data_IF_974365366271
#
_entry.id   IF_974365366271
#
_cell.length_a   1.000
_cell.length_b   1.000
_cell.length_c   1.000
_cell.angle_alpha   90.00
_cell.angle_beta   90.00
_cell.angle_gamma   90.00
#
_symmetry.space_group_name_H-M   'P 1'
#
loop_
_entity.id
_entity.type
_entity.pdbx_description
1 polymer ?
#
# COMPACT_ATOMS: atom_id res chain seq x y z
N UNK A 1 -2.15 16.92 -14.38
CA UNK A 1 -1.42 15.32 -14.20
C UNK A 1 -1.95 14.07 -13.45
N UNK A 2 -3.05 15.32 -12.31
CA UNK A 2 -3.94 14.50 -11.50
C UNK A 2 -5.02 13.42 -12.12
N UNK A 3 -5.49 14.22 -12.84
CA UNK A 3 -6.37 14.01 -14.54
C UNK A 3 -6.09 12.91 -15.56
N UNK A 4 -4.86 13.07 -15.95
CA UNK A 4 -3.72 11.79 -16.56
C UNK A 4 -3.92 10.63 -15.92
N UNK A 5 -3.41 10.69 -14.63
CA UNK A 5 -3.32 9.58 -13.45
C UNK A 5 -4.70 8.95 -13.83
N UNK A 6 -5.97 9.32 -13.28
CA UNK A 6 -7.20 8.95 -12.98
C UNK A 6 -7.39 8.13 -14.19
N UNK A 7 -7.68 8.73 -15.51
CA UNK A 7 -7.65 8.63 -17.26
C UNK A 7 -6.88 7.01 -17.01
N UNK A 8 -5.96 6.83 -17.28
CA UNK A 8 -4.73 6.09 -17.35
C UNK A 8 -5.57 4.71 -16.07
N UNK A 9 -5.93 4.84 -15.21
CA UNK A 9 -6.41 4.12 -13.90
C UNK A 9 -7.75 3.50 -13.99
N UNK A 10 -8.85 4.69 -14.52
CA UNK A 10 -9.92 4.28 -14.79
C UNK A 10 -10.36 3.60 -16.38
N UNK A 11 -8.99 3.60 -17.70
CA UNK A 11 -8.81 2.96 -18.83
C UNK A 11 -8.65 1.45 -18.36
N UNK A 12 -6.94 1.34 -17.80
CA UNK A 12 -6.61 0.12 -17.16
C UNK A 12 -8.21 -0.79 -16.36
N UNK A 13 -8.49 -0.10 -15.30
CA UNK A 13 -9.50 -1.10 -14.89
C UNK A 13 -11.01 -1.03 -16.27
N UNK A 14 -11.57 -0.40 -17.19
CA UNK A 14 -12.60 -0.51 -18.11
C UNK A 14 -11.90 -1.62 -18.89
N UNK A 15 -10.37 -1.70 -19.53
CA UNK A 15 -9.80 -3.22 -20.20
C UNK A 15 -9.24 -4.29 -19.26
N UNK A 16 -10.09 -4.43 -18.34
CA UNK A 16 -9.62 -5.43 -17.50
C UNK A 16 -8.20 -5.83 -16.72
N UNK A 17 -7.10 -4.52 -16.82
CA UNK A 17 -6.09 -4.94 -16.44
C UNK A 17 -6.00 -5.59 -15.09
N UNK A 18 -6.53 -4.70 -14.41
CA UNK A 18 -6.67 -5.04 -13.08
C UNK A 18 -7.27 -6.74 -13.01
N UNK A 19 -7.59 -7.48 -13.00
CA UNK A 19 -9.08 -8.22 -13.68
C UNK A 19 -8.23 -9.68 -13.99
N UNK A 20 -6.85 -9.16 -15.16
CA UNK A 20 -5.95 -9.89 -15.79
C UNK A 20 -5.09 -10.08 -14.85
N UNK A 21 -4.23 -8.84 -13.99
CA UNK A 21 -3.28 -8.83 -13.60
C UNK A 21 -3.62 -9.65 -11.99
N UNK A 22 -4.65 -9.88 -11.63
CA UNK A 22 -5.14 -10.36 -10.43
C UNK A 22 -5.26 -11.83 -10.50
N UNK A 23 -5.80 -12.19 -11.55
CA UNK A 23 -5.50 -13.89 -12.22
C UNK A 23 -4.44 -13.73 -12.62
N UNK A 24 -3.36 -13.64 -13.18
CA UNK A 24 -2.00 -13.50 -13.39
C UNK A 24 -0.85 -14.19 -12.19
N UNK A 25 -1.33 -13.16 -11.36
CA UNK A 25 -1.44 -13.21 -9.54
C UNK A 25 -1.68 -14.28 -8.97
N UNK A 26 -2.80 -14.83 -9.16
CA UNK A 26 -3.27 -16.34 -8.73
C UNK A 26 -3.36 -16.95 -9.27
N UNK A 27 -2.58 -17.24 -10.72
CA UNK A 27 -2.05 -18.15 -11.49
C UNK A 27 -0.64 -18.53 -11.35
N UNK A 28 -0.15 -17.82 -10.78
CA UNK A 28 1.74 -17.55 -10.45
C UNK A 28 1.86 -17.43 -9.06
N UNK A 29 1.08 -17.22 -8.05
CA UNK A 29 0.93 -17.13 -6.66
C UNK A 29 -0.24 -18.15 -5.86
N UNK A 30 0.40 -19.31 -5.66
CA UNK A 30 -0.92 -20.36 -5.45
C UNK A 30 -0.80 -19.50 -3.76
N UNK A 31 -2.08 -19.00 -3.10
CA UNK A 31 -2.03 -18.58 -2.04
C UNK A 31 -3.19 -19.98 -1.73
N UNK A 32 -3.06 -21.20 -1.81
CA UNK A 32 -3.59 -22.28 -1.44
C UNK A 32 -4.13 -22.22 0.11
N UNK A 33 -5.16 -21.42 0.72
CA UNK A 33 -5.22 -21.83 1.98
C UNK A 33 -4.32 -20.50 3.27
N UNK A 34 -3.72 -19.63 2.04
CA UNK A 34 -2.55 -19.13 2.72
C UNK A 34 -3.21 -17.32 2.51
N UNK A 35 -4.41 -17.55 2.78
CA UNK A 35 -4.66 -15.89 2.99
C UNK A 35 -4.29 -14.61 3.75
N UNK A 36 -3.31 -15.29 4.55
CA UNK A 36 -2.75 -14.23 5.55
C UNK A 36 -1.18 -14.20 5.08
N UNK A 37 -0.60 -14.92 4.00
CA UNK A 37 0.42 -14.61 3.61
C UNK A 37 -0.06 -13.51 2.55
N UNK A 38 -1.06 -13.99 1.49
CA UNK A 38 -1.43 -12.58 0.25
C UNK A 38 -1.64 -11.73 0.96
N UNK A 39 -2.62 -11.22 2.08
CA UNK A 39 -2.55 -9.72 3.05
C UNK A 39 -0.95 -9.55 3.23
N UNK A 40 0.09 -9.70 3.61
CA UNK A 40 1.43 -9.27 4.06
C UNK A 40 1.65 -8.77 2.65
N UNK A 41 1.74 -9.63 2.04
CA UNK A 41 2.63 -9.39 0.25
C UNK A 41 1.65 -8.27 -0.15
N UNK A 42 0.53 -7.93 0.03
CA UNK A 42 -0.61 -7.49 -0.76
C UNK A 42 -0.17 -5.24 0.13
N UNK A 43 0.11 -5.88 1.26
CA UNK A 43 0.45 -4.49 2.39
C UNK A 43 1.72 -4.35 1.66
N UNK A 44 2.73 -5.26 1.55
CA UNK A 44 4.52 -5.07 1.46
C UNK A 44 4.11 -4.17 -0.19
N UNK A 45 3.76 -4.68 -1.03
CA UNK A 45 3.27 -4.62 -2.07
C UNK A 45 2.91 -3.01 -2.55
N UNK A 46 1.77 -2.53 -1.36
CA UNK A 46 1.08 -1.21 -1.41
C UNK A 46 2.39 -0.20 -0.82
N UNK A 47 3.30 -0.67 -0.25
CA UNK A 47 4.45 0.33 0.02
C UNK A 47 5.21 0.60 -0.88
N UNK A 48 5.89 -0.48 -1.00
CA UNK A 48 7.05 -0.36 -2.64
C UNK A 48 6.26 0.51 -3.39
N UNK A 49 5.26 0.30 -4.12
CA UNK A 49 4.47 1.17 -4.97
C UNK A 49 4.36 2.81 -5.22
N UNK A 50 4.42 3.04 -3.88
CA UNK A 50 4.48 4.31 -2.97
C UNK A 50 6.09 5.05 -3.42
N UNK A 51 6.84 4.24 -3.66
CA UNK A 51 7.74 4.92 -4.19
C UNK A 51 7.98 5.58 -5.58
N UNK A 52 6.67 5.60 -6.37
CA UNK A 52 6.55 6.27 -7.88
C UNK A 52 5.22 7.42 -7.37
N UNK A 53 4.87 7.49 -6.55
CA UNK A 53 3.99 8.32 -6.09
C UNK A 53 4.37 9.93 -5.10
N UNK A 54 4.69 10.78 -5.78
CA UNK A 54 4.54 12.08 -5.09
C UNK A 54 3.12 12.40 -4.18
N UNK A 55 2.38 11.93 -4.64
CA UNK A 55 0.85 12.04 -3.76
C UNK A 55 0.46 10.94 -3.64
N UNK A 56 -0.38 11.20 -1.90
CA UNK A 56 -1.02 9.96 -1.15
C UNK A 56 -2.42 9.25 -2.09
N UNK A 57 -3.27 10.77 -2.44
CA UNK A 57 -4.36 10.96 -3.58
C UNK A 57 -4.00 10.13 -4.34
N UNK A 58 -3.33 10.44 -5.10
CA UNK A 58 -3.31 9.78 -6.70
C UNK A 58 -2.61 8.70 -6.55
N UNK A 59 -2.54 8.17 -5.21
CA UNK A 59 -1.90 6.37 -4.66
C UNK A 59 -3.03 5.98 -4.61
N UNK A 60 -3.82 6.48 -3.77
CA UNK A 60 -5.25 6.09 -3.11
C UNK A 60 -6.29 5.35 -4.66
N UNK A 61 -6.55 6.39 -5.77
CA UNK A 61 -7.41 6.60 -6.42
C UNK A 61 -6.54 5.14 -7.98
N UNK A 62 -5.10 5.62 -7.70
CA UNK A 62 -4.73 4.51 -8.95
C UNK A 62 -4.81 2.91 -8.80
N UNK A 63 -3.99 2.85 -7.35
CA UNK A 63 -3.81 1.38 -6.34
C UNK A 63 -4.91 0.54 -5.43
N UNK A 64 -5.34 1.54 -4.96
CA UNK A 64 -6.47 0.92 -3.97
C UNK A 64 -7.43 -0.14 -4.48
N UNK A 65 -7.97 0.24 -5.50
CA UNK A 65 -8.82 -0.78 -6.63
C UNK A 65 -8.32 -1.69 -6.46
N UNK A 66 -7.49 -1.83 -7.14
CA UNK A 66 -6.20 -3.08 -7.40
C UNK A 66 -5.37 -3.94 -6.03
N UNK A 67 -5.32 -3.23 -5.35
CA UNK A 67 -5.32 -4.14 -4.48
C UNK A 67 -6.56 -4.94 -3.39
N UNK A 68 -7.68 -4.15 -3.53
CA UNK A 68 -8.77 -4.30 -2.96
C UNK A 68 -9.18 -5.61 -3.83
N UNK A 69 -8.82 -5.58 -5.38
CA UNK A 69 -9.34 -6.93 -6.40
C UNK A 69 -8.15 -7.86 -6.02
N UNK A 70 -7.08 -7.73 -5.66
CA UNK A 70 -6.34 -8.98 -4.90
C UNK A 70 -6.61 -9.63 -3.97
N UNK A 71 -7.24 -8.89 -2.95
CA UNK A 71 -7.22 -9.38 -2.10
C UNK A 71 -8.52 -10.21 -1.79
N UNK A 72 -9.47 -9.59 -2.92
CA UNK A 72 -10.58 -10.67 -3.29
C UNK A 72 -9.96 -11.67 -3.71
N UNK A 73 -9.86 -12.27 -5.00
CA UNK A 73 -9.09 -13.06 -5.13
C UNK A 73 -8.02 -14.15 -4.99
N UNK A 74 -7.30 -13.35 -3.54
CA UNK A 74 -6.26 -14.31 -3.22
C UNK A 74 -6.77 -14.60 -1.61
N UNK A 75 -8.04 -14.70 -1.21
CA UNK A 75 -8.62 -14.74 0.07
C UNK A 75 -8.15 -14.32 1.08
N UNK A 76 -7.43 -12.96 0.91
CA UNK A 76 -6.79 -12.10 2.34
C UNK A 76 -7.77 -11.71 2.67
N UNK A 77 -8.10 -11.62 4.40
CA UNK A 77 -8.88 -11.36 5.10
C UNK A 77 -9.42 -9.61 4.90
N UNK A 78 -10.38 -9.04 4.22
CA UNK A 78 -10.84 -8.30 3.19
C UNK A 78 -10.70 -7.03 4.41
N UNK A 79 -11.37 -7.36 5.73
CA UNK A 79 -11.58 -5.31 6.47
C UNK A 79 -10.08 -5.43 7.24
N UNK A 80 -9.24 -6.73 7.05
CA UNK A 80 -7.70 -5.84 7.92
C UNK A 80 -6.95 -5.38 6.49
N UNK A 81 -7.25 -6.33 5.64
CA UNK A 81 -6.33 -5.55 4.59
C UNK A 81 -7.11 -3.99 3.77
N UNK A 82 -7.80 -3.69 3.84
CA UNK A 82 -8.61 -2.33 3.89
C UNK A 82 -7.78 -1.34 4.84
N UNK A 83 -8.18 -1.74 5.91
CA UNK A 83 -7.26 -0.87 7.10
C UNK A 83 -5.89 -0.85 6.97
N UNK A 84 -5.05 -1.76 6.57
CA UNK A 84 -3.96 -2.11 6.48
C UNK A 84 -3.59 -1.07 5.40
N UNK A 85 -3.72 -0.95 4.03
CA UNK A 85 -3.82 -0.68 2.83
C UNK A 85 -4.23 1.34 3.62
N UNK A 86 -5.19 1.57 3.91
CA UNK A 86 -5.09 2.98 4.45
C UNK A 86 -3.97 3.34 5.33
N UNK A 87 -3.92 2.77 6.18
CA UNK A 87 -2.46 2.95 7.10
C UNK A 87 -1.13 3.14 6.60
N UNK A 88 -0.76 1.69 5.26
CA UNK A 88 0.48 2.00 4.51
C UNK A 88 0.61 2.92 4.02
N UNK A 89 -0.72 3.50 3.05
CA UNK A 89 -0.64 4.70 2.35
C UNK A 89 0.37 5.96 3.07
N UNK A 90 -0.22 5.89 4.59
CA UNK A 90 0.26 6.74 5.18
C UNK A 90 2.02 6.85 5.26
N UNK A 91 2.75 5.51 5.89
CA UNK A 91 4.03 5.77 6.30
C UNK A 91 4.96 5.15 4.81
N UNK A 92 4.10 4.70 3.89
CA UNK A 92 4.58 4.52 2.63
C UNK A 92 4.96 5.92 2.26
N UNK A 93 4.56 6.92 2.07
CA UNK A 93 5.11 8.23 2.09
C UNK A 93 6.70 8.24 2.49
N UNK A 94 6.92 7.58 3.28
CA UNK A 94 8.45 7.91 3.57
C UNK A 94 9.34 7.68 3.28
N UNK A 95 9.17 6.07 2.35
CA UNK A 95 10.23 5.82 1.21
C UNK A 95 10.84 6.67 0.27
N UNK A 96 10.39 7.72 0.27
CA UNK A 96 11.16 9.10 -0.96
C UNK A 96 10.77 10.78 0.19
N UNK A 97 11.68 11.12 -0.33
CA UNK A 97 11.51 12.49 0.38
C UNK A 97 10.54 13.29 -0.66
N UNK A 98 9.64 13.20 -1.85
CA UNK A 98 8.66 13.40 -2.18
C UNK A 98 7.29 12.58 -1.52
N UNK A 99 7.33 12.03 -1.09
CA UNK A 99 6.04 10.69 -1.28
C UNK A 99 4.77 12.09 -0.05
N UNK A 100 5.25 12.67 0.73
CA UNK A 100 4.01 13.36 0.76
C UNK A 100 4.52 14.93 1.03
N UNK A 101 3.09 15.76 1.08
CA UNK A 101 3.27 17.23 0.60
C UNK A 101 4.69 18.02 1.62
N UNK A 102 4.63 17.50 2.73
CA UNK A 102 5.91 17.87 3.67
C UNK A 102 7.23 17.21 3.42
N UNK A 103 7.54 16.47 2.62
CA UNK A 103 8.90 16.05 2.10
C UNK A 103 9.58 16.86 1.63
N UNK A 104 8.72 17.41 0.76
CA UNK A 104 9.78 18.13 -0.53
C UNK A 104 10.47 19.71 0.41
N UNK A 105 9.32 20.17 0.99
CA UNK A 105 9.33 21.59 1.64
C UNK A 105 10.54 21.13 3.11
N UNK A 106 10.39 20.21 3.68
CA UNK A 106 11.68 19.81 4.52
C UNK A 106 13.07 19.76 3.94
N UNK A 107 13.10 18.34 2.74
CA UNK A 107 14.14 18.12 1.88
C UNK A 107 14.68 19.57 1.37
N UNK A 108 13.83 20.34 1.10
CA UNK A 108 14.78 21.88 0.44
C UNK A 108 15.29 22.88 1.50
N UNK A 109 15.16 22.67 2.64
CA UNK A 109 15.93 23.15 3.44
C UNK A 109 17.65 22.51 3.55
N UNK A 110 17.60 21.82 3.05
CA UNK A 110 19.12 21.43 2.74
C UNK A 110 20.21 20.61 4.17
N UNK A 111 19.20 20.02 5.19
CA UNK A 111 19.74 19.15 6.28
C UNK A 111 20.58 18.30 6.22
N UNK A 112 19.43 17.44 4.94
CA UNK A 112 20.04 16.31 4.71
C UNK A 112 19.96 15.93 3.42
N UNK A 113 20.76 15.05 2.52
CA UNK A 113 21.00 14.38 1.38
C UNK A 113 20.60 13.55 1.08
N UNK A 114 19.77 12.86 -0.43
CA UNK A 114 18.95 12.46 -0.76
C UNK A 114 18.90 10.88 -0.22
N UNK A 115 20.69 10.07 -0.23
CA UNK A 115 20.77 8.89 0.48
C UNK A 115 20.33 8.56 1.90
N UNK A 116 20.77 9.66 2.69
CA UNK A 116 20.13 9.77 4.06
C UNK A 116 18.84 9.48 4.40
N UNK A 117 18.25 10.43 3.80
CA UNK A 117 16.56 10.36 3.27
C UNK A 117 15.96 9.37 3.19
N UNK A 118 16.40 8.47 2.25
CA UNK A 118 15.82 7.53 1.42
C UNK A 118 15.80 6.23 2.45
N UNK A 119 17.23 5.87 2.91
CA UNK A 119 17.55 5.06 4.12
C UNK A 119 17.25 5.09 5.17
N UNK A 120 17.05 6.14 5.98
CA UNK A 120 16.19 6.66 7.28
C UNK A 120 14.60 6.00 6.87
N UNK A 121 14.43 7.10 5.79
CA UNK A 121 12.52 6.54 5.36
C UNK A 121 12.49 5.28 4.86
N UNK A 122 13.26 4.65 4.36
CA UNK A 122 12.90 3.13 4.16
C UNK A 122 12.86 2.08 5.41
N UNK A 123 14.13 2.45 6.53
CA UNK A 123 13.95 1.82 7.76
C UNK A 123 12.63 2.02 8.02
N UNK A 124 12.58 3.28 8.92
CA UNK A 124 11.04 3.75 9.32
C UNK A 124 9.98 3.28 8.81
N UNK A 125 9.74 3.13 7.70
CA UNK A 125 8.56 2.20 6.16
C UNK A 125 8.57 0.96 7.02
N UNK A 126 9.51 -0.09 6.98
CA UNK A 126 10.25 -1.10 7.12
C UNK A 126 9.63 -1.57 8.46
N UNK A 127 10.19 -0.79 9.89
CA UNK A 127 9.71 -1.06 10.94
C UNK A 127 8.10 -0.72 11.71
N UNK A 128 7.44 0.37 10.98
CA UNK A 128 6.43 0.47 10.63
C UNK A 128 5.38 -0.54 10.19
N UNK A 129 5.63 -0.69 9.13
CA UNK A 129 5.02 -2.06 8.40
C UNK A 129 5.46 -3.69 9.60
N UNK A 130 6.38 -3.62 10.26
CA UNK A 130 6.42 -4.91 11.06
C UNK A 130 5.81 -4.74 12.11
N UNK A 131 5.58 -3.53 12.84
CA UNK A 131 4.55 -3.20 13.74
C UNK A 131 3.10 -3.20 13.22
N UNK A 132 2.95 -2.51 12.27
CA UNK A 132 1.54 -2.44 11.57
C UNK A 132 0.84 -4.35 11.35
N UNK A 133 1.66 -5.18 10.50
CA UNK A 133 1.68 -6.22 10.39
C UNK A 133 1.84 -7.48 11.83
N UNK A 134 2.22 -6.92 13.13
CA UNK A 134 1.77 -7.79 14.06
C UNK A 134 1.13 -6.92 15.41
N UNK A 135 1.16 -5.86 15.88
CA UNK A 135 0.87 -5.09 16.96
C UNK A 135 -0.47 -4.37 16.26
N UNK A 136 -0.51 -4.31 15.20
CA UNK A 136 -1.88 -3.44 14.49
C UNK A 136 -2.71 -4.20 14.17
N UNK A 137 -2.43 -5.28 13.46
CA UNK A 137 -3.60 -6.43 13.43
C UNK A 137 -4.29 -6.83 14.75
N UNK A 138 -2.71 -7.53 15.60
CA UNK A 138 -3.50 -7.91 16.41
C UNK A 138 -4.51 -7.42 17.50
N UNK A 139 -4.56 -6.02 17.59
CA UNK A 139 -5.12 -4.77 17.89
C UNK A 139 -6.55 -4.69 17.15
N UNK A 140 -6.30 -4.93 15.76
CA UNK A 140 -7.63 -5.16 14.83
C UNK A 140 -8.94 -5.98 15.68
N UNK A 141 -8.00 -7.21 15.32
CA UNK A 141 -8.63 -8.41 15.75
C UNK A 141 -9.36 -8.44 17.04
N UNK A 142 -8.78 -7.97 18.02
CA UNK A 142 -9.13 -7.60 18.78
C UNK A 142 -10.82 -7.00 19.16
N UNK A 143 -10.73 -5.76 18.18
CA UNK A 143 -11.79 -4.82 18.03
C UNK A 143 -12.95 -5.63 17.03
N UNK A 144 -12.42 -6.33 16.25
CA UNK A 144 -13.40 -7.03 15.62
C UNK A 144 -14.19 -7.76 16.40
N UNK A 145 -13.08 -8.93 16.92
CA UNK A 145 -14.42 -9.55 18.19
C UNK A 145 -14.86 -9.26 19.45
N UNK A 146 -14.62 -7.73 19.48
CA UNK A 146 -15.87 -7.49 20.61
C UNK A 146 -16.51 -6.63 19.41
N UNK A 147 -17.25 -6.53 18.26
CA UNK A 147 -17.34 -5.72 17.67
C UNK A 147 -17.52 -4.43 17.44
N UNK A 148 -16.96 -3.99 17.60
CA UNK A 148 -16.50 -2.18 17.31
C UNK A 148 -16.14 -1.57 16.18
N UNK A 149 -15.67 -2.74 15.39
CA UNK A 149 -15.53 -2.75 13.93
C UNK A 149 -15.84 -3.80 13.13
#
# INVERSE_FOLDING_TARGET
WYGGIIGLSSLLSKVGFFVWLAEALKNNISFDGHGNVAFIVIVALSILVRYFFASGSAYIVAMVPVFAMLANVSGAPIMLTALALLFSNSYGGMVTHYGGAAGPVIFGVGYNDIKSWWIIGGILALLTFILQITLGVWWWEMLIAWGVI
#
